data_IF_596523508319
#
_entry.id   IF_596523508319
#
_cell.length_a   1.000
_cell.length_b   1.000
_cell.length_c   1.000
_cell.angle_alpha   90.00
_cell.angle_beta   90.00
_cell.angle_gamma   90.00
#
_symmetry.space_group_name_H-M   'P 1'
#
loop_
_entity.id
_entity.type
_entity.pdbx_description
1 polymer ?
#
# COMPACT_ATOMS: atom_id res chain seq x y z
N UNK A 1 7.07 20.20 25.07
CA UNK A 1 6.02 20.60 25.26
C UNK A 1 4.87 20.29 23.80
N UNK A 2 3.97 19.33 23.59
CA UNK A 2 3.65 19.51 22.31
C UNK A 2 2.25 19.52 21.88
N UNK A 3 2.12 20.51 20.76
CA UNK A 3 1.04 20.35 20.03
C UNK A 3 0.28 19.93 19.38
N UNK A 4 -0.72 19.20 19.58
CA UNK A 4 -1.46 18.09 18.96
C UNK A 4 -2.78 18.68 18.15
N UNK A 5 -2.75 19.00 17.04
CA UNK A 5 -4.28 19.38 16.40
C UNK A 5 -5.50 18.36 16.24
N UNK A 6 -6.33 18.64 16.36
CA UNK A 6 -7.65 17.68 15.78
C UNK A 6 -8.63 18.52 15.23
N UNK A 7 -8.46 17.62 14.32
CA UNK A 7 -10.18 18.50 13.54
C UNK A 7 -11.01 17.29 13.66
N UNK A 8 -12.18 17.36 14.21
CA UNK A 8 -13.97 16.67 14.33
C UNK A 8 -14.24 17.39 13.14
N UNK A 9 -14.72 15.93 11.74
CA UNK A 9 -15.82 16.41 10.97
C UNK A 9 -16.83 15.61 11.81
N UNK A 10 -17.71 16.41 12.06
CA UNK A 10 -19.12 15.68 11.80
C UNK A 10 -19.97 16.04 10.56
N UNK A 11 -19.92 15.24 9.93
CA UNK A 11 -21.52 15.37 8.46
C UNK A 11 -22.95 15.10 8.79
N UNK A 12 -23.33 16.46 9.38
CA UNK A 12 -24.59 16.42 9.59
C UNK A 12 -24.58 17.70 8.27
N UNK A 13 -26.11 17.84 7.25
CA UNK A 13 -26.56 18.01 6.26
C UNK A 13 -26.44 19.78 6.48
N UNK A 14 -25.47 20.53 5.64
CA UNK A 14 -25.34 21.91 6.03
C UNK A 14 -25.01 22.02 7.34
N UNK A 15 -23.53 22.93 7.10
CA UNK A 15 -22.59 23.49 7.80
C UNK A 15 -21.75 23.11 8.49
N UNK A 16 -20.24 23.02 8.18
CA UNK A 16 -19.19 22.40 9.05
C UNK A 16 -18.71 23.29 9.91
N UNK A 17 -18.95 22.75 11.44
CA UNK A 17 -18.45 23.30 12.55
C UNK A 17 -17.24 22.93 12.77
N UNK A 18 -15.79 23.41 12.68
CA UNK A 18 -14.94 23.51 12.84
C UNK A 18 -14.44 23.31 14.35
N UNK A 19 -14.52 22.71 15.07
CA UNK A 19 -13.69 22.53 16.35
C UNK A 19 -12.10 21.61 16.45
N UNK A 20 -11.87 22.71 16.88
CA UNK A 20 -9.90 23.15 17.40
C UNK A 20 -9.44 22.25 18.51
N UNK A 21 -9.00 21.53 19.14
CA UNK A 21 -8.62 21.55 20.19
C UNK A 21 -6.83 21.37 20.11
N UNK A 22 -6.55 22.11 21.12
CA UNK A 22 -4.57 22.16 21.08
C UNK A 22 -4.57 21.23 22.54
N UNK A 23 -4.47 20.29 22.75
CA UNK A 23 -3.72 19.72 24.06
C UNK A 23 -2.06 19.50 23.86
N UNK A 24 -1.62 19.85 25.10
CA UNK A 24 -0.34 19.76 24.83
C UNK A 24 0.44 18.88 26.14
N UNK A 25 0.53 17.56 26.18
CA UNK A 25 0.86 16.43 27.16
C UNK A 25 1.88 15.29 26.39
N UNK A 26 3.21 15.47 27.00
CA UNK A 26 3.95 14.72 27.01
C UNK A 26 3.55 13.10 26.97
N UNK A 27 3.80 12.43 26.36
CA UNK A 27 3.70 11.12 26.05
C UNK A 27 4.58 9.90 27.19
N UNK A 28 5.19 10.55 27.50
CA UNK A 28 6.53 9.78 28.75
C UNK A 28 5.95 9.72 29.71
N UNK A 29 4.41 10.12 30.42
CA UNK A 29 4.10 9.99 31.78
C UNK A 29 3.28 8.51 31.84
N UNK A 30 3.08 8.11 30.28
CA UNK A 30 2.19 7.00 30.15
C UNK A 30 2.81 5.72 30.70
N UNK A 31 4.23 5.54 30.18
CA UNK A 31 4.92 4.70 30.37
C UNK A 31 5.94 4.58 31.92
N UNK A 32 5.64 5.49 32.32
CA UNK A 32 6.50 5.64 33.77
C UNK A 32 5.71 5.20 35.27
N UNK A 33 4.45 4.99 34.93
CA UNK A 33 3.68 4.03 35.87
C UNK A 33 3.60 2.78 36.04
N UNK A 34 3.97 1.93 34.48
CA UNK A 34 3.79 0.98 34.37
C UNK A 34 4.85 -0.04 35.08
N UNK A 35 6.34 0.70 35.21
CA UNK A 35 7.48 0.26 35.49
C UNK A 35 7.40 -0.74 37.52
N UNK A 36 6.25 -0.16 38.51
CA UNK A 36 6.10 -0.40 39.64
C UNK A 36 4.72 -1.69 39.94
N UNK A 37 4.69 -2.17 39.25
CA UNK A 37 3.72 -3.72 39.64
C UNK A 37 4.02 -4.75 38.42
N UNK A 38 4.98 -5.56 38.75
CA UNK A 38 4.90 -7.20 37.70
C UNK A 38 3.81 -8.15 38.82
N UNK A 39 2.49 -8.15 38.22
CA UNK A 39 1.84 -9.05 38.30
C UNK A 39 1.72 -10.08 37.08
N UNK A 40 2.27 -11.25 36.76
CA UNK A 40 2.01 -12.32 36.52
C UNK A 40 0.42 -12.72 36.68
N UNK A 41 -0.34 -12.83 35.47
CA UNK A 41 -1.39 -13.29 35.71
C UNK A 41 -1.50 -14.47 34.01
N UNK A 42 -1.30 -15.89 34.32
CA UNK A 42 -1.43 -16.55 33.09
C UNK A 42 -3.33 -16.21 32.77
N UNK A 43 -3.18 -15.98 31.92
CA UNK A 43 -4.60 -16.28 30.95
C UNK A 43 -4.19 -17.25 29.90
N UNK A 44 -5.07 -18.57 30.56
CA UNK A 44 -5.07 -19.61 29.66
C UNK A 44 -6.70 -18.77 28.81
N UNK A 45 -6.54 -18.16 27.69
CA UNK A 45 -8.11 -18.64 26.73
C UNK A 45 -8.05 -19.79 26.18
N UNK A 46 -9.35 -20.41 27.09
CA UNK A 46 -9.97 -21.52 26.46
C UNK A 46 -10.74 -21.23 24.99
N UNK A 47 -10.60 -21.34 23.85
CA UNK A 47 -11.40 -21.06 22.78
C UNK A 47 -11.55 -22.03 22.14
N UNK A 48 -12.93 -22.13 22.50
CA UNK A 48 -14.00 -23.80 22.08
C UNK A 48 -14.20 -23.76 20.86
N UNK A 49 -13.71 -24.64 19.79
CA UNK A 49 -13.82 -24.77 18.11
C UNK A 49 -15.12 -25.77 18.40
N UNK A 50 -15.94 -24.88 17.74
CA UNK A 50 -17.27 -25.74 17.01
C UNK A 50 -16.76 -26.15 15.60
N UNK A 51 -16.57 -27.75 15.81
CA UNK A 51 -16.43 -28.46 14.72
C UNK A 51 -17.57 -28.55 13.32
N UNK A 52 -17.52 -27.69 12.71
CA UNK A 52 -18.01 -27.78 11.31
C UNK A 52 -17.08 -28.12 9.94
N UNK A 53 -17.11 -29.85 9.74
CA UNK A 53 -16.84 -30.63 9.40
C UNK A 53 -16.26 -29.84 7.61
N UNK A 54 -15.59 -29.55 6.90
CA UNK A 54 -15.55 -29.40 5.61
C UNK A 54 -14.01 -29.61 5.07
N UNK A 55 -13.63 -30.44 5.07
CA UNK A 55 -12.36 -30.76 4.47
C UNK A 55 -12.03 -30.02 3.37
N UNK A 56 -11.46 -28.75 4.08
CA UNK A 56 -10.88 -28.18 2.96
C UNK A 56 -9.67 -28.27 3.12
N UNK A 57 -8.64 -28.38 1.24
CA UNK A 57 -7.35 -28.13 1.54
C UNK A 57 -6.74 -27.31 1.64
N UNK A 58 -5.46 -27.05 2.07
CA UNK A 58 -4.86 -25.91 3.14
C UNK A 58 -5.26 -24.34 2.91
N UNK A 59 -6.45 -23.64 3.42
CA UNK A 59 -6.69 -22.62 3.60
C UNK A 59 -5.81 -22.29 4.62
N UNK A 60 -4.20 -21.82 4.12
CA UNK A 60 -3.69 -21.20 4.89
C UNK A 60 -4.13 -19.72 5.81
N UNK A 61 -4.78 -19.84 6.71
CA UNK A 61 -5.25 -19.25 7.72
C UNK A 61 -4.38 -17.99 7.47
N UNK A 62 -4.78 -16.59 7.31
CA UNK A 62 -4.38 -15.33 7.27
C UNK A 62 -2.57 -15.33 8.24
N UNK A 63 -1.74 -15.90 7.07
CA UNK A 63 -0.57 -15.82 8.04
C UNK A 63 0.03 -14.85 7.75
N UNK A 64 -0.22 -13.82 8.87
CA UNK A 64 0.16 -12.49 9.85
C UNK A 64 1.91 -13.10 10.09
N UNK A 65 2.67 -12.46 9.18
CA UNK A 65 4.22 -12.39 9.94
C UNK A 65 4.17 -12.09 11.35
N UNK A 66 5.13 -13.42 11.80
CA UNK A 66 5.19 -12.70 13.22
C UNK A 66 6.19 -11.63 13.59
N UNK A 67 6.69 -11.55 12.69
CA UNK A 67 7.89 -10.77 12.51
C UNK A 67 8.48 -10.26 10.87
N UNK A 68 9.25 -9.03 11.16
CA UNK A 68 9.48 -8.76 9.61
C UNK A 68 10.97 -8.11 9.74
N UNK A 69 11.56 -8.12 8.75
CA UNK A 69 12.86 -7.42 9.12
C UNK A 69 12.72 -5.73 9.20
N UNK A 70 13.52 -5.28 9.59
CA UNK A 70 13.00 -4.01 9.82
C UNK A 70 14.02 -3.23 8.29
N UNK A 71 13.61 -2.18 7.72
CA UNK A 71 13.98 -1.85 6.29
C UNK A 71 15.77 -1.42 6.48
N UNK A 72 16.36 -2.33 6.08
CA UNK A 72 17.67 -1.74 6.32
C UNK A 72 17.75 -0.76 4.59
N UNK A 73 18.46 0.69 5.33
CA UNK A 73 18.37 1.17 4.32
C UNK A 73 18.99 0.97 2.83
N UNK A 74 18.52 0.40 2.13
CA UNK A 74 19.61 -0.56 0.81
C UNK A 74 19.13 1.22 0.16
N UNK A 75 20.05 1.65 -0.46
CA UNK A 75 20.59 2.44 -1.22
C UNK A 75 20.01 2.29 -2.65
N UNK A 76 18.92 1.91 -3.06
CA UNK A 76 17.93 1.58 -4.03
C UNK A 76 18.85 2.09 -5.67
N UNK A 77 19.13 3.39 -5.27
CA UNK A 77 19.41 4.29 -6.42
C UNK A 77 20.98 4.17 -6.99
N UNK A 78 21.53 3.22 -6.30
CA UNK A 78 22.83 2.17 -6.86
C UNK A 78 22.93 1.02 -7.88
N UNK A 79 21.55 0.31 -7.88
CA UNK A 79 20.93 -0.14 -8.32
C UNK A 79 19.27 -0.25 -9.78
N UNK A 80 19.32 0.67 -9.19
CA UNK A 80 17.78 1.00 -10.12
C UNK A 80 17.95 2.28 -10.79
N UNK A 81 18.17 2.68 -11.90
CA UNK A 81 18.19 3.82 -12.90
C UNK A 81 17.30 4.70 -11.83
N UNK A 82 18.15 6.46 -11.46
CA UNK A 82 17.11 7.25 -10.47
C UNK A 82 15.84 7.61 -11.45
N UNK A 83 15.93 7.83 -13.02
CA UNK A 83 15.12 8.78 -13.51
C UNK A 83 13.50 7.42 -13.52
N UNK A 84 14.09 6.23 -13.67
CA UNK A 84 12.89 5.10 -13.53
C UNK A 84 12.06 4.90 -12.35
N UNK A 85 12.96 5.36 -10.56
CA UNK A 85 12.95 5.21 -9.55
C UNK A 85 11.54 6.43 -9.43
N UNK A 86 12.21 7.53 -10.09
CA UNK A 86 11.19 9.24 -9.89
C UNK A 86 9.93 8.57 -10.81
N UNK A 87 9.84 8.07 -11.70
CA UNK A 87 8.57 7.51 -12.52
C UNK A 87 7.14 6.96 -10.90
N UNK A 88 7.92 5.95 -10.30
CA UNK A 88 7.35 5.40 -9.22
C UNK A 88 7.12 6.27 -7.88
N UNK A 89 7.84 6.54 -6.87
CA UNK A 89 7.90 7.81 -5.85
C UNK A 89 7.31 9.07 -6.26
N UNK A 90 6.63 9.59 -5.14
CA UNK A 90 5.55 10.57 -4.78
C UNK A 90 4.46 10.68 -5.90
N UNK A 91 4.36 10.10 -6.30
CA UNK A 91 2.77 9.34 -6.83
C UNK A 91 1.88 8.79 -5.98
N UNK A 92 0.64 9.17 -5.95
CA UNK A 92 -0.51 8.32 -5.44
C UNK A 92 -0.66 7.27 -6.71
N UNK A 93 -0.87 5.83 -6.12
CA UNK A 93 -1.33 5.08 -6.65
C UNK A 93 -2.42 3.65 -6.14
N UNK A 94 -3.57 3.51 -6.95
CA UNK A 94 -3.98 2.61 -6.31
C UNK A 94 -3.90 1.17 -7.12
N UNK A 95 -4.17 0.14 -5.74
CA UNK A 95 -3.66 -1.38 -5.91
C UNK A 95 -4.32 -2.31 -6.12
N UNK A 96 -4.11 -3.44 -7.05
CA UNK A 96 -5.22 -4.13 -7.68
C UNK A 96 -3.55 -5.66 -7.25
N UNK A 97 -5.07 -7.03 -7.01
CA UNK A 97 -4.12 -8.11 -7.27
C UNK A 97 -4.05 -8.50 -8.61
N UNK A 98 -3.10 -9.52 -9.12
CA UNK A 98 -3.34 -10.12 -10.52
C UNK A 98 -3.03 -11.23 -10.47
N UNK A 99 -3.74 -12.41 -10.94
CA UNK A 99 -3.34 -13.97 -11.20
C UNK A 99 -1.87 -13.92 -11.96
N UNK A 100 -1.08 -15.24 -12.05
CA UNK A 100 -0.07 -15.43 -12.81
C UNK A 100 -0.41 -15.24 -14.09
N UNK A 101 0.52 -14.45 -15.14
CA UNK A 101 0.34 -14.02 -16.39
C UNK A 101 0.95 -15.36 -17.11
N UNK A 102 -0.16 -15.96 -18.15
CA UNK A 102 -0.10 -17.22 -18.51
C UNK A 102 0.89 -16.32 -20.10
N UNK A 103 1.77 -17.47 -20.69
CA UNK A 103 2.92 -16.97 -21.71
C UNK A 103 3.42 -15.35 -21.90
N UNK A 104 2.99 -14.58 -20.48
CA UNK A 104 3.84 -13.32 -20.14
C UNK A 104 5.27 -13.62 -21.24
N UNK A 105 5.74 -12.92 -21.31
CA UNK A 105 7.76 -12.49 -21.69
C UNK A 105 8.26 -11.30 -21.87
N UNK A 106 9.06 -10.69 -21.20
CA UNK A 106 9.83 -9.63 -20.72
C UNK A 106 10.15 -9.18 -22.30
N UNK A 107 10.52 -10.16 -23.39
CA UNK A 107 11.26 -10.21 -24.42
C UNK A 107 9.90 -9.21 -25.51
N UNK A 108 9.27 -9.73 -25.47
CA UNK A 108 7.87 -9.09 -26.35
C UNK A 108 7.24 -8.09 -25.90
N UNK A 109 7.85 -6.80 -24.83
CA UNK A 109 7.35 -5.72 -24.63
C UNK A 109 6.74 -4.80 -25.42
N UNK A 110 7.70 -3.94 -26.63
CA UNK A 110 7.62 -3.95 -28.17
C UNK A 110 6.24 -4.26 -28.73
N UNK A 111 6.12 -5.61 -28.91
CA UNK A 111 4.98 -6.36 -29.54
C UNK A 111 3.77 -5.73 -28.44
N UNK A 112 3.42 -5.86 -27.15
CA UNK A 112 2.83 -5.78 -26.46
C UNK A 112 2.29 -4.39 -26.21
N UNK A 113 3.16 -3.02 -26.51
CA UNK A 113 2.91 -2.11 -26.49
C UNK A 113 1.74 -1.36 -27.84
N UNK A 114 2.08 -2.26 -29.09
CA UNK A 114 1.88 -2.03 -30.32
C UNK A 114 0.13 -2.50 -30.38
N UNK A 115 -0.24 -4.07 -29.55
CA UNK A 115 -1.12 -4.32 -29.45
C UNK A 115 -2.20 -3.58 -27.97
N UNK A 116 -1.55 -3.40 -27.04
CA UNK A 116 -2.35 -2.86 -26.40
C UNK A 116 -3.03 -1.59 -27.05
N UNK A 117 -2.04 -0.48 -27.67
CA UNK A 117 -2.58 0.54 -28.33
C UNK A 117 -3.77 0.65 -29.38
N UNK A 118 -3.73 -0.76 -29.96
CA UNK A 118 -4.77 -0.94 -31.33
C UNK A 118 -5.56 -0.80 -30.53
N UNK A 119 -5.70 -2.26 -29.55
CA UNK A 119 -7.05 -2.36 -28.68
C UNK A 119 -7.51 -0.88 -27.79
N UNK A 120 -6.93 -0.02 -27.30
CA UNK A 120 -7.41 0.71 -26.88
C UNK A 120 -8.25 1.59 -27.87
N UNK A 121 -7.75 1.93 -29.09
CA UNK A 121 -8.23 2.34 -30.12
C UNK A 121 -9.47 2.15 -30.39
N UNK A 122 -9.03 0.63 -30.35
CA UNK A 122 -10.70 -0.17 -31.60
C UNK A 122 -11.73 -0.44 -30.29
N UNK A 123 -11.61 -0.39 -29.25
CA UNK A 123 -12.08 0.10 -27.77
C UNK A 123 -12.95 1.52 -27.83
N UNK A 124 -12.59 2.46 -27.91
CA UNK A 124 -12.89 3.91 -28.17
C UNK A 124 -13.70 4.12 -29.24
N UNK A 125 -13.40 3.62 -30.38
CA UNK A 125 -13.88 3.65 -31.56
C UNK A 125 -15.50 2.83 -31.54
N UNK A 126 -15.65 1.88 -31.04
CA UNK A 126 -16.90 1.15 -30.82
C UNK A 126 -18.16 2.21 -30.26
N UNK A 127 -17.77 3.01 -29.87
CA UNK A 127 -18.80 3.72 -29.29
C UNK A 127 -19.13 5.03 -29.89
N UNK A 128 -18.69 5.56 -30.46
CA UNK A 128 -18.56 6.39 -31.33
C UNK A 128 -18.95 6.57 -33.23
N UNK A 129 -19.87 6.96 -33.67
CA UNK A 129 -20.00 7.38 -35.08
C UNK A 129 -18.93 8.30 -35.21
N UNK A 130 -18.16 7.69 -36.42
CA UNK A 130 -16.82 8.35 -36.70
C UNK A 130 -17.23 9.67 -37.45
N UNK A 131 -17.05 11.12 -36.57
CA UNK A 131 -16.77 11.99 -37.64
C UNK A 131 -15.14 12.13 -37.90
N UNK A 132 -15.68 11.71 -39.40
CA UNK A 132 -13.62 11.24 -40.25
C UNK A 132 -12.95 12.64 -39.53
N UNK A 133 -11.88 12.05 -39.00
CA UNK A 133 -10.49 13.35 -38.77
C UNK A 133 -10.05 14.10 -37.67
N UNK A 134 -10.33 13.01 -36.69
CA UNK A 134 -9.20 13.00 -35.35
C UNK A 134 -9.13 11.49 -34.95
N UNK A 135 -7.99 11.84 -35.58
CA UNK A 135 -6.91 10.37 -34.95
C UNK A 135 -6.51 10.59 -33.53
N UNK A 136 -7.61 9.92 -32.94
CA UNK A 136 -6.97 9.88 -30.77
C UNK A 136 -5.95 8.87 -31.21
N UNK A 137 -4.57 9.60 -31.28
CA UNK A 137 -3.48 8.85 -31.31
C UNK A 137 -3.15 8.33 -29.60
N UNK A 138 -3.49 7.82 -29.04
CA UNK A 138 -2.56 6.59 -28.20
C UNK A 138 -1.61 6.00 -28.12
N UNK A 139 -0.58 6.67 -27.70
CA UNK A 139 1.27 5.39 -27.47
C UNK A 139 0.67 4.95 -26.34
N UNK A 140 1.23 3.56 -26.24
CA UNK A 140 2.17 2.95 -25.58
C UNK A 140 2.72 2.77 -25.13
N UNK A 141 3.70 2.55 -23.75
CA UNK A 141 4.91 2.18 -23.83
C UNK A 141 4.94 1.55 -22.72
N UNK A 142 5.91 0.05 -23.08
CA UNK A 142 6.05 -1.15 -22.18
C UNK A 142 7.80 -0.50 -21.38
N UNK A 143 8.09 -0.53 -20.01
CA UNK A 143 9.47 -1.16 -19.73
C UNK A 143 9.54 -1.72 -18.99
N UNK A 144 11.02 -1.83 -18.81
CA UNK A 144 11.49 -2.95 -17.68
C UNK A 144 12.04 -1.78 -16.58
N UNK A 145 11.65 -2.14 -15.46
CA UNK A 145 12.22 -1.40 -14.21
C UNK A 145 13.00 -2.79 -13.24
N UNK A 146 14.83 -2.31 -13.78
CA UNK A 146 15.72 -3.14 -13.10
C UNK A 146 16.17 -2.72 -11.72
N UNK A 147 16.21 -3.71 -10.80
CA UNK A 147 16.79 -3.69 -9.84
C UNK A 147 15.79 -3.45 -8.71
N UNK A 148 14.76 -3.92 -8.52
CA UNK A 148 13.55 -3.97 -7.87
C UNK A 148 13.57 -5.29 -7.73
N UNK A 149 13.49 -6.11 -8.04
CA UNK A 149 13.46 -7.59 -7.61
C UNK A 149 14.40 -8.04 -6.75
N UNK A 150 14.61 -8.73 -5.72
CA UNK A 150 15.08 -8.92 -4.68
C UNK A 150 15.93 -10.51 -4.70
N UNK A 151 15.18 -11.57 -5.53
CA UNK A 151 15.13 -12.81 -5.53
C UNK A 151 15.40 -13.09 -7.40
N UNK A 152 15.91 -14.09 -7.38
CA UNK A 152 16.52 -14.99 -8.97
C UNK A 152 15.08 -15.24 -8.91
N UNK A 153 13.96 -15.70 -8.49
CA UNK A 153 12.78 -16.18 -8.80
C UNK A 153 11.54 -14.92 -8.89
N UNK A 154 12.36 -13.82 -8.50
CA UNK A 154 11.21 -12.53 -8.66
C UNK A 154 11.21 -12.15 -9.87
N UNK A 155 10.25 -12.26 -10.62
CA UNK A 155 10.07 -11.42 -12.20
C UNK A 155 10.38 -10.14 -12.12
N UNK A 156 10.98 -9.48 -13.24
CA UNK A 156 11.67 -7.90 -13.39
C UNK A 156 10.41 -7.05 -13.06
N UNK A 157 9.92 -6.22 -12.74
CA UNK A 157 8.81 -5.14 -12.78
C UNK A 157 8.63 -4.63 -14.43
N UNK A 158 7.27 -4.29 -14.32
CA UNK A 158 6.91 -4.05 -15.50
C UNK A 158 5.89 -2.89 -15.78
N UNK A 159 6.93 -1.65 -16.09
CA UNK A 159 5.99 -0.32 -16.26
C UNK A 159 5.81 0.17 -17.80
N UNK A 160 4.19 0.74 -17.19
CA UNK A 160 3.65 0.93 -18.55
C UNK A 160 2.91 2.26 -18.65
N UNK A 161 3.05 2.66 -19.78
CA UNK A 161 2.65 4.46 -19.88
C UNK A 161 1.64 4.51 -20.84
N UNK A 162 0.69 5.26 -20.82
CA UNK A 162 -0.37 5.73 -21.85
C UNK A 162 -0.24 6.99 -22.34
N UNK A 163 0.39 7.64 -23.47
CA UNK A 163 0.45 9.09 -23.93
C UNK A 163 -0.73 9.17 -25.00
N UNK A 164 -1.35 10.54 -23.90
CA UNK A 164 -2.16 11.20 -25.39
C UNK A 164 -1.25 11.78 -26.31
N UNK A 165 -1.98 12.14 -27.62
CA UNK A 165 -1.07 13.16 -28.25
C UNK A 165 -2.72 14.11 -28.39
N UNK A 166 -2.50 15.67 -27.83
CA UNK A 166 -4.02 16.45 -28.69
C UNK A 166 -3.98 16.87 -29.76
N UNK A 167 -5.33 16.99 -30.00
CA UNK A 167 -5.74 16.82 -31.56
C UNK A 167 -4.90 18.35 -31.84
N UNK A 168 -4.66 19.62 -31.08
CA UNK A 168 -4.68 20.59 -31.45
C UNK A 168 -2.98 21.00 -31.32
N UNK A 169 -2.11 20.26 -30.62
CA UNK A 169 -0.81 20.73 -30.03
C UNK A 169 -0.03 20.68 -31.68
N UNK A 170 0.89 21.70 -31.37
CA UNK A 170 1.70 22.31 -32.71
C UNK A 170 2.59 20.92 -32.32
N UNK A 171 3.60 20.87 -33.70
CA UNK A 171 4.42 19.51 -33.78
C UNK A 171 5.47 19.57 -32.91
N UNK A 172 5.85 20.43 -31.90
CA UNK A 172 6.77 20.29 -30.47
C UNK A 172 5.83 19.90 -29.19
N UNK A 173 4.79 20.28 -29.25
CA UNK A 173 4.89 19.71 -27.84
C UNK A 173 4.34 18.33 -27.85
N UNK A 174 4.87 17.99 -26.50
CA UNK A 174 5.39 16.57 -25.55
C UNK A 174 3.79 15.99 -25.64
N UNK A 175 4.27 14.56 -25.86
CA UNK A 175 2.83 13.64 -25.66
C UNK A 175 2.92 13.58 -24.13
N UNK A 176 1.22 13.90 -23.43
CA UNK A 176 1.40 14.05 -22.54
C UNK A 176 0.45 12.45 -21.86
N UNK A 177 1.59 12.21 -20.48
CA UNK A 177 1.00 10.84 -20.46
C UNK A 177 -0.36 10.95 -19.58
N UNK A 178 -1.21 10.28 -19.80
CA UNK A 178 -2.70 10.20 -19.44
C UNK A 178 -2.83 9.30 -18.21
N UNK A 179 -2.03 8.05 -18.47
CA UNK A 179 -1.89 7.05 -17.71
C UNK A 179 -0.89 5.91 -17.49
N UNK A 180 -0.57 5.97 -16.10
CA UNK A 180 0.77 5.22 -15.43
C UNK A 180 0.37 3.63 -15.23
N UNK A 181 0.74 2.72 -15.24
CA UNK A 181 0.52 0.93 -14.38
C UNK A 181 2.02 0.79 -14.45
N UNK A 182 2.01 -0.29 -12.86
CA UNK A 182 3.40 -0.97 -13.15
C UNK A 182 2.93 -2.36 -12.32
N UNK A 183 3.40 -3.18 -12.53
CA UNK A 183 3.57 -4.49 -12.28
C UNK A 183 4.71 -5.19 -11.62
N UNK A 184 4.48 -5.76 -10.36
CA UNK A 184 5.66 -6.19 -9.69
C UNK A 184 5.64 -7.00 -8.46
N UNK A 185 6.53 -7.63 -8.31
CA UNK A 185 7.03 -9.13 -7.51
C UNK A 185 8.38 -8.61 -6.82
N UNK A 186 8.35 -8.27 -5.52
CA UNK A 186 9.32 -8.59 -4.64
C UNK A 186 8.91 -9.12 -3.88
N UNK A 187 10.36 -9.88 -3.18
CA UNK A 187 10.49 -10.86 -2.47
C UNK A 187 9.36 -11.79 -2.49
N UNK A 188 8.53 -12.44 -3.43
CA UNK A 188 7.36 -13.46 -3.47
C UNK A 188 7.70 -14.44 -2.56
N UNK A 189 6.59 -15.22 -1.89
CA UNK A 189 6.63 -16.47 -1.76
C UNK A 189 7.63 -17.56 -2.76
N UNK A 190 8.58 -18.02 -2.24
CA UNK A 190 9.32 -18.48 -2.99
C UNK A 190 8.83 -20.24 -3.14
N UNK A 191 8.04 -20.80 -2.30
CA UNK A 191 7.24 -22.35 -2.33
C UNK A 191 6.01 -21.87 -3.91
N UNK A 192 5.65 -20.23 -3.34
CA UNK A 192 4.37 -20.57 -4.52
C UNK A 192 5.06 -20.26 -6.12
N UNK A 193 6.58 -19.27 -5.35
CA UNK A 193 7.44 -18.93 -7.40
C UNK A 193 7.43 -19.99 -7.72
N UNK A 194 7.98 -21.49 -7.25
CA UNK A 194 8.57 -22.58 -7.80
C UNK A 194 7.69 -23.56 -8.25
N UNK A 195 6.23 -23.53 -7.49
CA UNK A 195 5.78 -24.28 -7.59
C UNK A 195 4.67 -23.75 -9.38
N UNK A 196 4.33 -22.62 -9.57
CA UNK A 196 4.11 -22.44 -11.10
C UNK A 196 4.93 -23.05 -12.16
N UNK A 197 4.32 -23.30 -13.05
CA UNK A 197 4.34 -24.11 -14.53
C UNK A 197 5.46 -22.93 -15.22
N UNK A 198 6.27 -23.10 -15.63
CA UNK A 198 7.53 -22.02 -16.90
C UNK A 198 6.69 -21.78 -17.60
N UNK A 199 5.55 -21.69 -18.13
CA UNK A 199 4.63 -20.82 -18.79
C UNK A 199 3.98 -19.51 -18.13
N UNK A 200 3.76 -19.58 -16.77
CA UNK A 200 3.16 -17.92 -16.08
C UNK A 200 4.41 -17.60 -15.72
N UNK A 201 4.25 -16.19 -15.75
CA UNK A 201 4.64 -15.40 -14.55
C UNK A 201 4.44 -14.87 -14.16
N UNK A 202 4.52 -14.66 -12.61
CA UNK A 202 3.97 -14.35 -11.54
C UNK A 202 4.45 -12.87 -11.06
N UNK A 203 3.45 -11.79 -11.67
CA UNK A 203 4.09 -10.36 -11.39
C UNK A 203 2.47 -10.01 -10.23
N UNK A 204 2.36 -10.13 -9.59
CA UNK A 204 0.93 -10.39 -8.13
C UNK A 204 0.27 -8.90 -8.13
N UNK A 205 0.96 -7.90 -8.07
CA UNK A 205 1.04 -6.52 -8.17
C UNK A 205 0.68 -5.70 -8.77
N UNK A 206 -0.66 -5.17 -9.36
CA UNK A 206 -0.58 -3.35 -10.06
C UNK A 206 -0.91 -2.70 -9.82
N UNK A 207 0.01 -1.66 -9.66
CA UNK A 207 0.10 -0.43 -9.17
C UNK A 207 -0.54 0.79 -10.34
N UNK A 208 -2.09 1.50 -10.67
CA UNK A 208 -2.58 2.40 -11.19
C UNK A 208 -2.52 3.78 -10.82
N UNK A 209 -2.34 4.65 -11.66
CA UNK A 209 -2.76 5.52 -11.99
C UNK A 209 -3.14 6.46 -13.50
N UNK A 210 -4.46 7.28 -12.90
CA UNK A 210 -5.28 7.77 -14.43
C UNK A 210 -6.07 7.55 -13.95
N UNK A 211 -7.09 7.68 -15.31
CA UNK A 211 -8.80 7.75 -15.37
C UNK A 211 -9.20 6.40 -15.35
N UNK A 212 -10.09 5.63 -14.44
CA UNK A 212 -10.56 4.48 -14.64
C UNK A 212 -10.78 3.97 -15.65
N UNK A 213 -11.38 4.74 -16.80
CA UNK A 213 -12.08 4.05 -17.97
C UNK A 213 -10.60 3.46 -19.16
N UNK A 214 -9.68 4.20 -18.66
CA UNK A 214 -8.15 3.60 -19.28
C UNK A 214 -7.71 2.38 -18.58
N UNK A 215 -7.74 2.26 -17.15
CA UNK A 215 -7.46 1.19 -16.23
C UNK A 215 -8.34 -0.05 -16.27
N UNK A 216 -9.53 0.73 -16.71
CA UNK A 216 -10.43 -1.01 -16.96
C UNK A 216 -9.78 -1.58 -18.56
N UNK A 217 -9.90 -0.70 -19.30
CA UNK A 217 -9.07 -0.93 -20.68
C UNK A 217 -7.85 -2.04 -20.82
N UNK A 218 -7.24 -1.27 -19.92
CA UNK A 218 -5.46 -2.23 -19.87
C UNK A 218 -6.12 -3.67 -18.96
N UNK A 219 -7.12 -3.42 -17.69
CA UNK A 219 -7.11 -5.12 -17.38
C UNK A 219 -7.45 -5.79 -18.24
N UNK A 220 -9.15 -5.67 -18.83
CA UNK A 220 -9.51 -5.88 -20.13
C UNK A 220 -8.71 -6.84 -21.50
N UNK A 221 -7.47 -5.77 -21.84
CA UNK A 221 -6.81 -6.82 -22.45
C UNK A 221 -5.88 -7.52 -21.41
N UNK A 222 -5.28 -7.29 -20.57
CA UNK A 222 -4.23 -8.03 -19.78
C UNK A 222 -4.75 -9.53 -19.94
N UNK A 223 -6.45 -9.53 -19.23
CA UNK A 223 -7.33 -10.79 -18.97
C UNK A 223 -7.56 -11.37 -20.45
N UNK A 224 -7.86 -10.94 -21.38
CA UNK A 224 -7.84 -11.68 -22.95
C UNK A 224 -6.40 -12.36 -23.67
N UNK A 225 -5.50 -11.32 -23.18
CA UNK A 225 -4.29 -11.81 -23.74
C UNK A 225 -3.35 -13.00 -23.32
N UNK A 226 -3.21 -12.58 -21.88
CA UNK A 226 -2.56 -13.61 -20.68
C UNK A 226 -2.95 -14.81 -19.57
N UNK A 227 -4.70 -14.60 -20.04
CA UNK A 227 -5.41 -15.50 -19.16
C UNK A 227 -5.44 -15.09 -17.66
N UNK A 228 -5.40 -13.83 -16.82
CA UNK A 228 -5.00 -13.44 -15.61
C UNK A 228 -6.79 -13.05 -15.65
N UNK A 229 -7.00 -12.77 -14.02
CA UNK A 229 -7.76 -12.27 -13.27
C UNK A 229 -6.63 -10.60 -12.31
N UNK A 230 -7.67 -9.85 -12.33
CA UNK A 230 -7.60 -8.70 -11.30
C UNK A 230 -8.48 -8.55 -10.36
N UNK A 231 -8.32 -8.33 -9.12
CA UNK A 231 -9.44 -7.67 -8.01
C UNK A 231 -8.79 -6.79 -7.56
N UNK A 232 -9.48 -5.77 -6.61
CA UNK A 232 -9.05 -4.87 -5.88
C UNK A 232 -8.04 -5.12 -4.68
N UNK A 233 -7.09 -4.32 -4.38
CA UNK A 233 -6.39 -5.06 -3.61
C UNK A 233 -6.36 -4.10 -2.19
N UNK A 234 -7.62 -4.32 -0.84
CA UNK A 234 -7.71 -3.33 -0.43
C UNK A 234 -6.51 -4.09 0.84
N UNK A 235 -6.51 -2.54 1.58
CA UNK A 235 -5.08 -2.95 2.46
C UNK A 235 -5.89 -3.30 4.13
N UNK A 236 -5.77 -4.31 4.80
CA UNK A 236 -6.59 -4.50 5.86
C UNK A 236 -6.07 -3.16 7.31
N UNK A 237 -6.68 -3.15 8.29
CA UNK A 237 -6.19 -2.17 9.89
C UNK A 237 -4.77 -2.98 9.90
N UNK A 238 -4.44 -4.51 10.14
CA UNK A 238 -3.14 -5.50 10.20
C UNK A 238 -2.16 -4.36 9.62
N UNK A 239 -2.20 -4.72 8.10
CA UNK A 239 -0.85 -4.17 7.25
C UNK A 239 -0.90 -2.73 7.50
N UNK A 240 -1.98 -1.71 7.88
CA UNK A 240 -1.69 -0.37 8.08
C UNK A 240 -0.59 -0.18 9.56
N UNK A 241 -1.65 -1.11 10.14
CA UNK A 241 -0.79 -1.00 11.88
C UNK A 241 1.12 -1.42 11.25
N UNK A 242 1.69 -2.23 10.51
CA UNK A 242 2.64 -2.55 9.69
C UNK A 242 3.09 -1.59 9.25
N UNK A 243 2.57 -0.66 8.29
CA UNK A 243 2.92 0.29 7.40
C UNK A 243 3.49 1.76 8.98
N UNK A 244 2.20 2.14 9.45
CA UNK A 244 2.81 2.58 10.76
C UNK A 244 4.52 2.69 11.49
N UNK A 245 4.31 1.68 11.86
CA UNK A 245 5.29 0.88 12.63
C UNK A 245 6.41 1.07 11.37
N UNK A 246 7.22 0.41 10.49
CA UNK A 246 8.06 0.58 9.62
C UNK A 246 8.21 2.35 9.07
N UNK A 247 7.59 2.89 8.54
CA UNK A 247 7.40 4.00 8.85
C UNK A 247 8.35 4.86 9.92
N UNK A 248 8.00 4.54 10.80
CA UNK A 248 7.87 5.41 12.43
C UNK A 248 9.97 4.62 13.12
N UNK A 249 9.89 3.26 12.58
CA UNK A 249 11.24 2.65 12.89
C UNK A 249 12.44 2.76 11.81
N UNK A 250 11.96 3.89 10.82
CA UNK A 250 12.86 4.28 9.71
C UNK A 250 13.96 5.50 10.68
N UNK A 251 14.85 5.16 10.43
CA UNK A 251 15.98 6.63 11.58
C UNK A 251 15.84 7.73 11.75
N UNK A 252 15.54 8.22 12.62
CA UNK A 252 15.10 9.77 12.80
C UNK A 252 16.18 10.52 12.63
N UNK A 253 17.23 10.86 11.33
CA UNK A 253 17.84 11.41 10.52
C UNK A 253 16.82 11.71 9.47
N UNK A 254 15.54 10.99 9.28
CA UNK A 254 14.97 11.60 8.37
C UNK A 254 13.58 12.73 9.06
N UNK A 255 13.45 13.77 8.32
CA UNK A 255 12.88 14.22 9.37
C UNK A 255 11.14 14.33 8.91
N UNK A 256 10.95 13.35 9.66
CA UNK A 256 9.28 13.07 9.50
C UNK A 256 8.62 14.02 10.28
N UNK A 257 7.94 14.87 9.05
CA UNK A 257 7.24 16.06 9.77
C UNK A 257 6.18 15.90 11.31
N UNK A 258 5.01 14.15 10.73
CA UNK A 258 3.79 14.12 11.26
C UNK A 258 4.06 12.33 11.01
N UNK A 259 3.49 11.91 12.47
CA UNK A 259 2.63 10.81 12.07
C UNK A 259 0.83 10.74 12.12
N UNK A 260 0.31 10.57 11.04
CA UNK A 260 -1.03 10.84 11.03
C UNK A 260 -2.00 9.63 10.63
N UNK A 261 -2.83 9.26 11.69
CA UNK A 261 -3.86 7.82 11.50
C UNK A 261 -5.05 8.65 11.52
N UNK A 262 -5.99 7.70 10.80
CA UNK A 262 -7.49 7.75 10.95
C UNK A 262 -7.74 6.82 11.00
N UNK A 263 -8.76 6.52 11.98
CA UNK A 263 -9.87 5.45 12.74
C UNK A 263 -11.57 5.78 12.10
N UNK A 264 -12.09 4.62 11.81
CA UNK A 264 -13.80 4.80 11.93
C UNK A 264 -14.10 4.21 12.99
N UNK A 265 -14.82 5.00 13.47
CA UNK A 265 -15.55 4.40 14.56
C UNK A 265 -16.86 3.62 14.22
N UNK A 266 -17.64 3.09 14.79
CA UNK A 266 -18.88 2.23 14.27
C UNK A 266 -20.06 2.94 14.96
N UNK A 267 -19.63 4.35 15.00
CA UNK A 267 -21.26 5.11 15.53
C UNK A 267 -22.14 5.15 14.13
N UNK A 268 -22.72 5.65 14.34
CA UNK A 268 -24.59 6.22 13.94
C UNK A 268 -24.66 7.31 13.74
N UNK A 269 -24.23 8.27 12.73
CA UNK A 269 -23.21 7.76 11.30
C UNK A 269 -21.83 7.33 12.36
N UNK A 270 -21.23 6.93 11.13
CA UNK A 270 -19.57 6.54 11.30
C UNK A 270 -19.10 7.48 11.65
N UNK A 271 -17.96 7.52 12.26
CA UNK A 271 -17.16 9.05 12.73
C UNK A 271 -15.74 8.75 12.59
N UNK A 272 -15.10 9.70 11.80
CA UNK A 272 -13.84 9.51 11.51
C UNK A 272 -12.88 10.08 12.59
N UNK A 273 -12.47 9.52 13.09
CA UNK A 273 -10.73 10.24 14.45
C UNK A 273 -9.79 10.39 13.63
N UNK A 274 -9.28 11.66 13.14
CA UNK A 274 -7.88 11.79 12.82
C UNK A 274 -6.81 11.85 14.05
N UNK A 275 -6.46 11.37 14.15
CA UNK A 275 -5.04 11.71 15.92
C UNK A 275 -3.71 11.63 14.32
N UNK A 276 -3.01 12.72 14.88
CA UNK A 276 -1.98 13.68 14.49
C UNK A 276 -0.94 13.41 15.76
N UNK A 277 0.46 12.76 15.53
CA UNK A 277 1.14 12.69 16.50
C UNK A 277 2.48 13.06 15.76
N UNK A 278 3.34 14.26 17.07
CA UNK A 278 4.46 14.47 16.70
C UNK A 278 5.25 13.16 16.39
N UNK A 279 6.62 13.14 15.11
CA UNK A 279 7.36 12.38 14.91
C UNK A 279 8.20 12.26 16.30
N UNK A 280 8.65 12.81 16.50
CA UNK A 280 9.36 12.32 17.94
C UNK A 280 8.90 11.92 19.21
N UNK A 281 7.64 12.10 19.29
CA UNK A 281 6.44 11.34 20.60
C UNK A 281 6.61 9.73 19.63
N UNK A 282 6.17 9.99 18.71
CA UNK A 282 5.72 8.56 17.77
C UNK A 282 7.35 7.82 18.27
N UNK A 283 8.18 7.81 17.55
CA UNK A 283 9.37 7.60 17.70
C UNK A 283 9.83 6.71 18.97
N UNK A 284 9.80 8.00 20.34
CA UNK A 284 10.26 7.22 21.37
C UNK A 284 9.50 6.38 21.89
N UNK A 285 7.94 6.40 21.78
CA UNK A 285 7.22 5.30 22.24
C UNK A 285 7.37 4.05 21.78
N UNK A 286 7.90 4.27 19.82
CA UNK A 286 8.21 3.00 18.99
C UNK A 286 9.70 2.39 19.97
N UNK A 287 10.49 3.49 20.23
CA UNK A 287 11.80 2.84 20.78
C UNK A 287 11.80 2.20 22.28
N UNK A 288 10.78 2.19 22.98
CA UNK A 288 10.27 2.21 24.35
C UNK A 288 9.23 0.89 23.90
N UNK A 289 8.96 0.09 23.24
CA UNK A 289 8.09 -1.23 22.82
C UNK A 289 8.85 -2.35 22.20
N UNK A 290 10.56 -1.83 21.81
CA UNK A 290 11.06 -2.57 20.71
C UNK A 290 11.82 -3.29 22.31
N UNK A 291 12.02 -4.65 21.97
CA UNK A 291 12.48 -5.43 23.36
C UNK A 291 14.56 -5.44 23.21
N UNK A 292 14.62 -5.61 21.82
CA UNK A 292 16.23 -5.77 21.31
C UNK A 292 16.82 -4.97 20.12
N UNK A 293 17.87 -4.67 20.35
CA UNK A 293 18.66 -4.15 18.72
C UNK A 293 18.69 -5.14 17.56
N UNK A 294 17.45 -6.11 17.60
CA UNK A 294 16.96 -7.31 16.87
C UNK A 294 17.23 -6.10 15.39
N UNK A 295 17.17 -6.63 14.23
CA UNK A 295 16.60 -6.14 12.97
C UNK A 295 15.25 -6.14 12.34
N UNK A 296 14.75 -7.27 13.49
CA UNK A 296 13.02 -7.72 13.04
C UNK A 296 12.13 -7.29 14.37
N UNK A 297 11.12 -6.74 13.36
CA UNK A 297 9.90 -5.94 13.97
C UNK A 297 9.07 -7.50 14.20
N UNK A 298 8.32 -7.81 15.04
CA UNK A 298 7.66 -8.23 15.92
C UNK A 298 6.10 -8.06 15.71
N UNK A 299 5.56 -8.75 15.49
CA UNK A 299 3.60 -8.24 15.60
C UNK A 299 3.60 -8.09 17.04
N UNK A 300 4.31 -8.06 18.09
CA UNK A 300 3.52 -7.71 19.18
C UNK A 300 4.44 -6.78 20.00
N UNK A 301 5.17 -6.37 19.14
CA UNK A 301 6.00 -4.81 19.28
C UNK A 301 4.99 -3.71 18.32
N UNK A 302 4.54 -4.49 17.03
CA UNK A 302 3.33 -3.47 16.74
C UNK A 302 1.95 -2.83 17.12
N UNK A 303 1.96 -4.09 17.68
CA UNK A 303 0.26 -4.40 18.99
C UNK A 303 0.66 -3.29 20.19
N UNK A 304 2.09 -3.82 20.35
CA UNK A 304 2.40 -2.63 21.76
C UNK A 304 2.26 -1.12 21.48
N UNK A 305 2.80 -1.20 20.21
CA UNK A 305 2.58 0.34 19.87
C UNK A 305 1.65 0.95 19.82
N UNK A 306 0.74 0.34 18.74
CA UNK A 306 -0.43 0.80 18.39
C UNK A 306 -1.23 0.87 19.72
N UNK A 307 -1.46 -0.22 20.71
CA UNK A 307 -2.08 -0.16 21.67
C UNK A 307 -1.78 1.25 22.96
N UNK A 308 -0.74 1.26 23.07
CA UNK A 308 0.38 2.31 23.22
C UNK A 308 -0.57 4.07 22.97
N UNK A 309 -0.38 4.05 21.42
CA UNK A 309 -1.27 5.42 21.19
C UNK A 309 -2.79 5.06 21.07
N UNK A 310 -3.50 4.30 21.26
CA UNK A 310 -4.80 4.37 21.87
C UNK A 310 -5.23 4.48 23.05
N UNK A 311 -4.13 4.19 24.14
CA UNK A 311 -4.51 4.63 25.58
C UNK A 311 -4.01 5.80 25.69
N UNK A 312 -2.90 6.57 25.38
CA UNK A 312 -2.66 7.76 25.16
C UNK A 312 -3.89 8.85 25.12
N UNK A 313 -4.52 7.84 23.46
CA UNK A 313 -5.81 9.26 23.13
C UNK A 313 -6.96 9.22 23.86
N UNK A 314 -7.20 7.65 24.40
CA UNK A 314 -8.68 7.41 25.25
C UNK A 314 -8.12 8.39 26.60
N UNK A 315 -7.05 8.25 27.09
CA UNK A 315 -6.72 9.20 28.32
C UNK A 315 -7.04 10.61 28.29
N UNK A 316 -6.53 11.03 27.43
CA UNK A 316 -7.24 12.65 27.25
C UNK A 316 -8.41 12.70 26.55
N UNK A 317 -8.93 11.81 25.74
CA UNK A 317 -10.55 12.36 24.95
C UNK A 317 -11.84 11.56 25.36
N UNK A 318 -11.68 10.25 26.25
CA UNK A 318 -12.27 9.13 26.32
C UNK A 318 -12.96 8.43 25.16
N UNK A 319 -12.43 8.27 24.53
CA UNK A 319 -12.93 7.63 22.95
C UNK A 319 -11.72 6.57 22.98
N UNK A 320 -12.39 5.36 22.57
CA UNK A 320 -11.88 4.06 22.58
C UNK A 320 -11.58 3.91 21.11
N UNK A 321 -10.78 4.01 20.81
CA UNK A 321 -9.86 3.69 19.09
C UNK A 321 -10.22 2.29 18.92
N UNK A 322 -9.97 1.47 20.16
CA UNK A 322 -10.07 -0.16 19.37
C UNK A 322 -11.24 -0.80 19.29
N UNK A 323 -12.57 0.07 19.23
CA UNK A 323 -13.30 -0.08 18.59
C UNK A 323 -13.52 0.18 17.55
N UNK A 324 -12.97 0.74 17.01
CA UNK A 324 -12.45 1.22 15.66
C UNK A 324 -12.14 0.49 14.37
N UNK A 325 -11.72 0.75 13.38
CA UNK A 325 -10.77 0.68 12.28
C UNK A 325 -9.88 1.32 11.98
N UNK A 326 -9.07 0.77 11.92
CA UNK A 326 -7.35 1.80 11.38
C UNK A 326 -7.67 2.24 9.68
N UNK A 327 -7.91 3.18 8.93
CA UNK A 327 -8.57 3.45 7.75
C UNK A 327 -7.32 4.15 6.87
N UNK A 328 -6.10 4.97 7.71
CA UNK A 328 -5.54 5.80 7.00
C UNK A 328 -4.11 5.77 8.07
N UNK A 329 -3.10 5.66 7.40
CA UNK A 329 -1.88 6.40 7.63
C UNK A 329 -0.86 7.11 6.54
N UNK A 330 -0.19 7.93 7.56
CA UNK A 330 0.21 9.16 6.59
C UNK A 330 1.17 9.88 7.73
N UNK A 331 2.82 9.69 6.59
CA UNK A 331 3.99 10.39 7.23
C UNK A 331 4.26 10.86 6.17
N UNK A 332 5.79 11.86 6.52
CA UNK A 332 6.62 12.38 4.78
C UNK A 332 6.74 11.45 4.27
N UNK A 333 7.00 9.97 4.87
CA UNK A 333 8.03 8.50 4.28
C UNK A 333 6.85 7.87 2.69
N UNK A 334 5.61 8.32 3.35
CA UNK A 334 4.12 7.51 2.30
C UNK A 334 3.14 8.03 3.16
N UNK A 335 2.03 7.71 2.47
CA UNK A 335 0.79 7.26 3.05
C UNK A 335 -0.02 5.95 2.28
N UNK A 336 -0.65 5.62 3.40
CA UNK A 336 -1.64 4.55 3.11
C UNK A 336 -3.17 4.33 3.56
N UNK A 337 -3.98 3.64 2.40
CA UNK A 337 -5.57 3.88 2.75
C UNK A 337 -6.18 2.54 2.51
N UNK A 338 -7.22 2.50 3.65
CA UNK A 338 -7.68 0.40 3.35
C UNK A 338 -8.52 0.49 2.12
N UNK A 339 -8.71 1.24 1.31
CA UNK A 339 -9.14 1.13 -0.60
C UNK A 339 -8.22 0.73 -1.14
N UNK A 340 -6.93 0.71 -0.92
CA UNK A 340 -5.52 0.21 -1.33
C UNK A 340 -5.28 1.04 -1.92
N UNK A 341 -5.05 2.64 -1.67
CA UNK A 341 -4.45 3.64 -2.22
C UNK A 341 -3.21 4.08 -1.57
N UNK A 342 -1.88 3.55 -2.20
CA UNK A 342 -0.48 4.20 -1.45
C UNK A 342 0.17 5.45 -2.66
N UNK A 343 1.00 6.25 -1.41
CA UNK A 343 2.05 7.04 -2.07
C UNK A 343 3.50 6.74 -1.24
N UNK A 344 4.20 6.64 -2.01
CA UNK A 344 5.46 6.14 -1.31
C UNK A 344 6.26 7.53 -1.69
N UNK A 345 7.13 7.63 -0.72
CA UNK A 345 7.59 8.99 -1.22
C UNK A 345 9.03 9.35 -1.06
N UNK A 346 9.48 8.26 -0.40
CA UNK A 346 11.03 7.81 -0.37
C UNK A 346 11.42 6.70 -1.46
N UNK A 347 12.64 6.55 -1.63
CA UNK A 347 12.78 5.84 -2.46
C UNK A 347 13.55 4.45 -2.03
N UNK A 348 14.12 5.07 -0.62
CA UNK A 348 14.39 4.19 0.37
C UNK A 348 14.25 2.75 0.94
N UNK A 349 12.80 2.71 0.92
CA UNK A 349 12.15 1.95 1.36
C UNK A 349 11.21 1.78 0.45
N UNK A 350 10.99 1.56 -0.78
CA UNK A 350 10.10 0.83 -1.72
C UNK A 350 10.29 -0.35 -1.51
N UNK A 351 11.63 -0.99 -1.40
CA UNK A 351 11.35 -2.66 -1.64
C UNK A 351 10.68 -3.01 -0.16
N UNK A 352 10.67 -2.53 0.76
CA UNK A 352 10.49 -3.51 2.02
C UNK A 352 8.78 -3.04 1.83
N UNK A 353 7.91 -2.03 1.42
CA UNK A 353 6.36 -1.50 1.21
C UNK A 353 6.09 -2.60 0.05
N UNK A 354 7.03 -2.30 -0.72
CA UNK A 354 6.47 -3.45 -2.01
C UNK A 354 6.33 -5.08 -1.42
N UNK A 355 7.18 -5.64 -0.75
CA UNK A 355 7.53 -6.72 -0.62
C UNK A 355 6.30 -7.33 0.35
N UNK A 356 5.73 -6.43 1.41
CA UNK A 356 4.21 -6.25 2.49
C UNK A 356 3.27 -6.42 1.37
N UNK A 357 3.28 -5.79 -0.06
CA UNK A 357 2.19 -5.49 -0.62
C UNK A 357 2.03 -6.46 -1.65
N UNK A 358 3.28 -6.99 -2.28
CA UNK A 358 3.27 -8.69 -2.79
C UNK A 358 2.69 -9.65 -1.97
N UNK A 359 3.16 -10.04 -0.75
CA UNK A 359 2.69 -10.62 -0.14
C UNK A 359 1.15 -10.09 0.27
N UNK A 360 0.47 -9.00 0.52
CA UNK A 360 -0.54 -9.09 0.39
C UNK A 360 -1.83 -9.13 -1.01
N UNK A 361 -1.04 -9.41 -2.04
CA UNK A 361 -1.44 -9.55 -3.11
C UNK A 361 -1.69 -11.49 -3.38
N UNK A 362 -0.53 -11.56 -3.15
CA UNK A 362 -0.49 -13.47 -3.08
C UNK A 362 -1.61 -13.84 -2.08
N UNK A 363 -1.71 -13.17 -1.09
CA UNK A 363 -3.00 -13.61 0.08
C UNK A 363 -4.61 -13.58 -0.42
N UNK A 364 -4.34 -12.86 -1.46
CA UNK A 364 -5.71 -12.11 -1.92
C UNK A 364 -6.23 -12.69 -3.11
N UNK A 365 -5.40 -13.83 -3.80
CA UNK A 365 -5.43 -14.30 -4.89
C UNK A 365 -6.18 -15.61 -4.79
N UNK A 366 -7.53 -16.04 -5.79
CA UNK A 366 -8.45 -16.48 -6.00
C UNK A 366 -7.46 -17.90 -5.86
N UNK A 367 -7.23 -19.02 -4.77
CA UNK A 367 -6.48 -20.28 -5.29
C UNK A 367 -7.45 -21.66 -5.85
#
# INVERSE_FOLDING_TARGET
MFKIHFRFFFSHGGTEQVHNYIVKTPLNNVLAQRRSKSYRRSMRSCVEATNLGYTSGHLTVLRIPRSRRTPKSRDITKQVDPDQVALLVRKEWELSYVTPLYQFRHTQLKSYSKHLSAFIVSEKQQGLAIEVGQELGFKVNFSVVLGLAETDEDAETVFIQILSRQAFAAKDDAQKVVWSGWLTCVNGDLEFLRSLPSEFVSLPLLCTRGPESLTVLVKSWFEKTFDCCFGPLGINSANLQWLAALWIGCHPTINIQYLKLVWTLPTLPPMDVKYTIHPQDAWELWDSVRQDDTTDVSIEEVTRFIKGLQSHFFRHFRIELSAGSLKQVSTALGSSHHSGKIKIASPTYITTILQLLTECALLKMPI
#
